data_IF_636496157687
#
_entry.id   IF_636496157687
#
_cell.length_a   1.000
_cell.length_b   1.000
_cell.length_c   1.000
_cell.angle_alpha   90.00
_cell.angle_beta   90.00
_cell.angle_gamma   90.00
#
_symmetry.space_group_name_H-M   'P 1'
#
loop_
_entity.id
_entity.type
_entity.pdbx_description
1 polymer ?
#
# COMPACT_ATOMS: atom_id res chain seq x y z
N UNK A 1 1.10 40.69 14.41
CA UNK A 1 1.19 40.87 12.90
C UNK A 1 0.94 38.87 13.36
N UNK A 2 -0.03 38.19 12.71
CA UNK A 2 -0.24 36.80 12.88
C UNK A 2 0.98 36.25 12.09
N UNK A 3 1.70 35.18 12.81
CA UNK A 3 2.54 34.71 11.44
C UNK A 3 1.50 33.52 10.85
N UNK A 4 1.60 33.52 9.46
CA UNK A 4 0.84 33.09 8.76
C UNK A 4 1.35 31.62 9.15
N UNK A 5 0.74 30.57 9.13
CA UNK A 5 1.53 29.02 9.46
C UNK A 5 1.14 28.44 7.73
N UNK A 6 2.76 28.77 8.05
CA UNK A 6 3.56 27.81 6.89
C UNK A 6 3.62 26.71 7.38
N UNK A 7 3.00 25.22 7.14
CA UNK A 7 3.15 24.13 7.01
C UNK A 7 2.00 23.32 5.91
N UNK A 8 1.89 23.62 4.95
CA UNK A 8 0.97 22.68 4.08
C UNK A 8 1.59 22.53 2.94
N UNK A 9 2.79 22.62 2.43
CA UNK A 9 3.37 22.65 0.56
C UNK A 9 4.29 21.66 1.13
N UNK A 10 4.59 19.96 0.83
CA UNK A 10 5.66 19.64 0.37
C UNK A 10 4.87 17.70 0.98
N UNK A 11 4.36 17.34 1.45
CA UNK A 11 4.02 15.82 1.88
C UNK A 11 2.98 15.03 0.47
N UNK A 12 2.58 15.87 -0.39
CA UNK A 12 1.94 14.92 -1.39
C UNK A 12 3.32 14.13 -2.49
N UNK A 13 3.94 14.37 -2.74
CA UNK A 13 4.94 13.52 -3.96
C UNK A 13 5.27 12.26 -3.69
N UNK A 14 5.80 12.09 -1.70
CA UNK A 14 6.27 11.03 -1.15
C UNK A 14 5.31 10.03 -1.00
N UNK A 15 4.30 10.30 -0.35
CA UNK A 15 3.00 9.62 -0.22
C UNK A 15 2.70 8.57 -1.54
N UNK A 16 2.12 9.29 -2.35
CA UNK A 16 1.78 8.61 -3.73
C UNK A 16 2.35 7.68 -4.08
N UNK A 17 4.10 8.09 -4.01
CA UNK A 17 5.32 7.12 -4.57
C UNK A 17 4.96 5.53 -3.37
N UNK A 18 4.85 6.34 -1.92
CA UNK A 18 4.70 4.76 -1.18
C UNK A 18 4.08 3.65 -1.34
N UNK A 19 2.45 4.80 -1.15
CA UNK A 19 1.30 3.95 -1.33
C UNK A 19 1.39 3.42 -3.18
N UNK A 20 1.74 3.73 -4.05
CA UNK A 20 2.07 3.11 -5.07
C UNK A 20 2.90 1.94 -5.09
N UNK A 21 3.98 1.91 -4.65
CA UNK A 21 4.94 0.94 -4.42
C UNK A 21 4.12 -0.44 -3.29
N UNK A 22 3.72 0.10 -2.37
CA UNK A 22 2.94 -1.27 -1.86
C UNK A 22 2.03 -1.88 -2.73
N UNK A 23 1.49 -1.18 -3.62
CA UNK A 23 0.23 -1.80 -4.19
C UNK A 23 0.91 -2.56 -5.38
N UNK A 24 2.05 -2.10 -5.88
CA UNK A 24 2.79 -2.65 -6.73
C UNK A 24 3.59 -3.92 -6.18
N UNK A 25 4.33 -3.68 -4.99
CA UNK A 25 5.12 -4.71 -4.60
C UNK A 25 4.32 -6.04 -3.65
N UNK A 26 2.89 -5.85 -3.60
CA UNK A 26 1.82 -6.74 -3.47
C UNK A 26 2.02 -7.61 -4.19
N UNK A 27 1.09 -6.59 -5.26
CA UNK A 27 0.93 -7.45 -6.64
C UNK A 27 2.15 -8.53 -6.97
N UNK A 28 3.03 -7.73 -7.04
CA UNK A 28 4.42 -8.78 -7.89
C UNK A 28 4.58 -9.93 -6.64
N UNK A 29 4.48 -9.95 -5.38
CA UNK A 29 4.50 -10.89 -4.96
C UNK A 29 3.70 -12.04 -5.00
N UNK A 30 2.26 -11.20 -5.14
CA UNK A 30 0.89 -12.52 -5.42
C UNK A 30 1.37 -13.17 -6.97
N UNK A 31 1.37 -12.40 -7.85
CA UNK A 31 2.12 -12.53 -9.07
C UNK A 31 2.77 -14.18 -9.34
N UNK A 32 4.17 -13.66 -8.73
CA UNK A 32 5.70 -14.35 -8.81
C UNK A 32 5.04 -15.50 -7.81
N UNK A 33 4.69 -15.63 -7.06
CA UNK A 33 4.24 -16.80 -5.92
C UNK A 33 2.92 -17.58 -7.09
N UNK A 34 2.06 -17.26 -7.32
CA UNK A 34 1.05 -18.13 -8.33
C UNK A 34 1.67 -18.40 -9.41
N UNK A 35 2.42 -17.72 -10.17
CA UNK A 35 3.09 -18.24 -11.28
C UNK A 35 4.37 -19.22 -11.16
N UNK A 36 4.92 -19.30 -9.73
CA UNK A 36 5.99 -20.19 -9.32
C UNK A 36 4.93 -21.72 -9.21
N UNK A 37 3.71 -21.23 -8.53
CA UNK A 37 3.12 -22.48 -8.04
C UNK A 37 2.57 -23.08 -9.15
N UNK A 38 2.07 -22.26 -9.94
CA UNK A 38 1.36 -23.05 -11.19
C UNK A 38 2.56 -23.93 -12.02
N UNK A 39 3.99 -23.11 -12.24
CA UNK A 39 4.87 -23.91 -12.96
C UNK A 39 5.49 -25.06 -11.69
N UNK A 40 5.16 -25.18 -10.38
CA UNK A 40 5.48 -26.40 -9.96
C UNK A 40 4.44 -27.36 -10.12
N UNK A 41 3.15 -26.88 -10.11
CA UNK A 41 2.02 -28.47 -9.45
C UNK A 41 1.39 -28.39 -11.44
N UNK A 42 2.25 -28.14 -12.10
CA UNK A 42 1.54 -28.32 -14.02
C UNK A 42 0.36 -27.59 -14.09
N UNK A 43 -0.23 -27.16 -12.96
CA UNK A 43 -1.59 -26.34 -13.34
C UNK A 43 -1.67 -26.00 -14.45
N UNK A 44 -3.14 -25.85 -15.14
CA UNK A 44 -3.75 -24.42 -15.77
C UNK A 44 -3.44 -23.29 -15.08
N UNK A 45 -3.50 -21.87 -15.43
CA UNK A 45 -3.02 -20.76 -14.34
C UNK A 45 -4.18 -20.46 -13.93
N UNK A 46 -4.36 -21.62 -12.50
CA UNK A 46 -5.66 -21.02 -11.71
C UNK A 46 -4.67 -20.44 -10.18
N UNK A 47 -3.91 -20.81 -9.96
CA UNK A 47 -3.20 -20.76 -8.76
C UNK A 47 -2.62 -18.67 -8.93
N UNK A 48 -1.92 -18.72 -10.37
CA UNK A 48 -1.95 -17.39 -10.84
C UNK A 48 -3.03 -16.22 -10.47
N UNK A 49 -4.42 -16.81 -10.84
CA UNK A 49 -5.44 -15.92 -10.66
C UNK A 49 -6.21 -15.78 -9.56
N UNK A 50 -6.35 -17.03 -8.84
CA UNK A 50 -6.65 -17.13 -7.50
C UNK A 50 -5.16 -16.01 -7.12
N UNK A 51 -4.41 -16.39 -7.07
CA UNK A 51 -2.85 -15.12 -5.87
C UNK A 51 -2.61 -13.59 -6.19
N UNK A 52 -3.74 -13.95 -8.00
CA UNK A 52 -3.28 -12.40 -8.42
C UNK A 52 -4.58 -11.75 -7.29
N UNK A 53 -5.70 -12.21 -7.49
CA UNK A 53 -7.15 -11.77 -6.73
C UNK A 53 -6.68 -11.72 -5.13
N UNK A 54 -6.14 -12.36 -4.58
CA UNK A 54 -5.24 -11.81 -2.95
C UNK A 54 -3.79 -10.69 -3.13
N UNK A 55 -3.02 -11.00 -3.97
CA UNK A 55 -2.20 -9.83 -4.34
C UNK A 55 -2.82 -8.61 -4.12
N UNK A 56 -3.36 -8.83 -5.17
CA UNK A 56 -4.89 -7.22 -5.06
C UNK A 56 -5.59 -7.12 -3.74
N UNK A 57 -6.11 -8.35 -3.29
CA UNK A 57 -6.68 -7.96 -1.67
C UNK A 57 -5.57 -7.56 -0.54
N UNK A 58 -4.77 -8.13 -0.68
CA UNK A 58 -3.53 -7.81 0.24
C UNK A 58 -2.89 -6.36 -0.01
N UNK A 59 -2.87 -5.94 -1.06
CA UNK A 59 -2.27 -4.66 -1.80
C UNK A 59 -3.75 -3.52 -0.95
N UNK A 60 -4.75 -3.45 -1.49
CA UNK A 60 -5.98 -2.71 -0.51
C UNK A 60 -5.85 -2.66 0.59
N UNK A 61 -6.11 -3.72 1.48
CA UNK A 61 -5.67 -3.64 2.96
C UNK A 61 -4.61 -3.23 3.40
N UNK A 62 -3.06 -3.11 2.88
CA UNK A 62 -2.30 -2.24 3.26
C UNK A 62 -2.34 -0.87 3.18
N UNK A 63 -2.97 -0.39 2.04
CA UNK A 63 -3.19 0.66 2.16
C UNK A 63 -4.54 1.45 2.43
N UNK A 64 -5.44 0.61 3.00
CA UNK A 64 -6.42 1.25 3.83
C UNK A 64 -5.85 1.87 5.56
N UNK A 65 -4.80 0.31 5.91
CA UNK A 65 -3.84 0.39 6.94
C UNK A 65 -3.11 1.95 6.75
N UNK A 66 -2.46 2.19 5.84
CA UNK A 66 -1.67 3.69 6.13
C UNK A 66 -2.45 4.58 6.10
N UNK A 67 -3.56 4.65 5.01
CA UNK A 67 -4.77 6.12 5.51
C UNK A 67 -4.77 5.85 6.93
N UNK A 68 -5.35 4.88 7.36
CA UNK A 68 -5.82 4.89 9.11
C UNK A 68 -4.63 5.10 9.71
N UNK A 69 -3.80 4.73 9.88
CA UNK A 69 -2.41 5.07 10.56
C UNK A 69 -1.95 6.46 10.79
N UNK A 70 -2.19 6.80 9.06
CA UNK A 70 -1.45 8.36 9.39
C UNK A 70 -2.49 9.47 9.94
N UNK A 71 -3.68 9.13 10.35
CA UNK A 71 -4.51 9.69 11.26
C UNK A 71 -4.23 9.78 12.16
N UNK A 72 -3.45 8.90 13.43
CA UNK A 72 -2.97 9.21 14.72
C UNK A 72 -1.87 9.79 15.05
N UNK A 73 -1.16 10.36 14.38
CA UNK A 73 -0.15 11.57 14.59
C UNK A 73 0.09 13.05 14.87
N UNK A 74 -1.11 13.30 14.24
CA UNK A 74 -1.96 14.54 14.26
C UNK A 74 -2.58 15.16 15.47
N UNK A 75 -3.04 14.82 16.73
CA UNK A 75 -3.53 14.85 17.68
C UNK A 75 -2.67 14.79 19.22
N UNK A 76 -1.59 14.85 19.35
CA UNK A 76 -0.89 14.63 20.36
C UNK A 76 0.52 16.28 20.69
N UNK A 77 -0.60 17.16 19.74
CA UNK A 77 0.37 18.08 19.73
C UNK A 77 -0.12 19.92 20.20
N UNK A 78 -1.27 19.51 21.26
CA UNK A 78 -2.33 20.74 21.83
C UNK A 78 -2.54 20.38 23.22
N UNK A 79 -1.09 20.00 24.10
CA UNK A 79 -0.96 20.27 24.88
C UNK A 79 0.71 20.57 25.60
N UNK A 80 0.83 21.96 25.14
CA UNK A 80 1.84 22.95 25.89
C UNK A 80 1.21 24.44 26.17
#
# INVERSE_FOLDING_TARGET
MPKLKQEQQHHGHQWGLRVGTEIVASTMIGLGIGFYLDRWLETRPLFLIVFAIFGMAAGFINLYQLMVVDQRQNMDGDES
#
